data_IF_248944311285
#
_entry.id   IF_248944311285
#
_cell.length_a   1.000
_cell.length_b   1.000
_cell.length_c   1.000
_cell.angle_alpha   90.00
_cell.angle_beta   90.00
_cell.angle_gamma   90.00
#
_symmetry.space_group_name_H-M   'P 1'
#
loop_
_entity.id
_entity.type
_entity.pdbx_description
1 polymer ?
#
# COMPACT_ATOMS: atom_id res chain seq x y z
N UNK A 1 -24.32 -23.14 14.76
CA UNK A 1 -24.65 -23.15 13.32
C UNK A 1 -25.07 -22.56 12.47
N UNK A 2 -25.04 -23.22 11.38
CA UNK A 2 -25.06 -21.91 9.93
C UNK A 2 -26.96 -22.06 9.67
N UNK A 3 -27.50 -20.97 10.09
CA UNK A 3 -29.14 -21.26 9.05
C UNK A 3 -28.65 -20.64 7.53
N UNK A 4 -29.22 -21.82 6.27
CA UNK A 4 -29.05 -21.39 5.19
C UNK A 4 -30.01 -20.31 4.25
N UNK A 5 -29.92 -19.82 3.33
CA UNK A 5 -31.04 -19.34 2.36
C UNK A 5 -32.82 -19.60 3.18
N UNK A 6 -33.22 -18.98 3.24
CA UNK A 6 -35.27 -19.04 3.54
C UNK A 6 -35.75 -18.32 3.23
N UNK A 7 -37.01 -18.47 2.69
CA UNK A 7 -38.25 -17.43 2.17
C UNK A 7 -38.86 -17.69 3.66
N UNK A 8 -39.17 -15.84 3.64
CA UNK A 8 -39.98 -16.10 5.31
C UNK A 8 -41.68 -16.05 5.20
N UNK A 9 -41.89 -15.87 5.61
CA UNK A 9 -43.83 -15.95 5.47
C UNK A 9 -44.40 -14.61 4.37
N UNK A 10 -43.50 -13.23 4.55
CA UNK A 10 -44.13 -12.61 3.23
C UNK A 10 -43.18 -13.12 2.22
N UNK A 11 -42.77 -13.71 1.63
CA UNK A 11 -42.28 -14.17 0.31
C UNK A 11 -40.59 -13.92 0.33
N UNK A 12 -40.18 -12.90 1.20
CA UNK A 12 -39.06 -12.48 0.98
C UNK A 12 -37.75 -13.37 1.20
N UNK A 13 -37.16 -13.50 0.30
CA UNK A 13 -35.55 -14.37 0.98
C UNK A 13 -34.76 -13.87 1.83
N UNK A 14 -33.91 -14.60 3.03
CA UNK A 14 -33.62 -14.12 3.61
C UNK A 14 -32.04 -14.36 3.79
N UNK A 15 -31.29 -13.91 3.66
CA UNK A 15 -29.26 -14.37 3.34
C UNK A 15 -29.35 -14.89 4.37
N UNK A 16 -27.79 -16.44 4.02
CA UNK A 16 -27.69 -16.85 5.53
C UNK A 16 -27.14 -16.24 6.24
N UNK A 17 -27.36 -16.80 7.38
CA UNK A 17 -26.69 -16.21 8.75
C UNK A 17 -25.61 -17.48 9.42
N UNK A 18 -24.48 -16.88 10.48
CA UNK A 18 -23.91 -18.41 11.11
C UNK A 18 -24.25 -18.11 12.60
N UNK A 19 -24.14 -18.84 13.62
CA UNK A 19 -24.14 -18.48 14.86
C UNK A 19 -23.51 -19.59 15.56
N UNK A 20 -22.64 -19.44 16.79
CA UNK A 20 -21.86 -19.70 17.56
C UNK A 20 -22.62 -20.46 18.98
N UNK A 21 -22.57 -21.69 19.25
CA UNK A 21 -23.84 -21.99 20.09
C UNK A 21 -23.17 -22.44 21.30
N UNK A 22 -22.97 -22.98 22.25
CA UNK A 22 -22.32 -23.70 23.60
C UNK A 22 -23.64 -23.65 24.23
N UNK A 23 -23.92 -24.96 24.83
CA UNK A 23 -24.61 -25.06 26.13
C UNK A 23 -25.79 -24.79 25.55
N UNK A 24 -26.21 -24.18 24.20
CA UNK A 24 -27.83 -24.44 24.07
C UNK A 24 -27.99 -22.67 24.09
N UNK A 25 -26.89 -21.80 24.42
CA UNK A 25 -26.96 -20.53 23.76
C UNK A 25 -26.15 -19.90 23.14
N UNK A 26 -26.53 -18.98 22.55
CA UNK A 26 -25.72 -18.40 21.30
C UNK A 26 -24.39 -17.54 21.65
N UNK A 27 -23.05 -18.03 21.77
CA UNK A 27 -22.06 -16.85 22.38
C UNK A 27 -21.93 -16.30 21.05
N UNK A 28 -22.31 -16.40 19.92
CA UNK A 28 -21.79 -14.99 18.77
C UNK A 28 -23.07 -15.30 17.91
N UNK A 29 -23.20 -14.35 17.04
CA UNK A 29 -23.78 -14.26 15.68
C UNK A 29 -25.77 -13.68 15.95
N UNK A 30 -26.12 -13.75 15.63
CA UNK A 30 -25.77 -14.08 14.11
C UNK A 30 -25.78 -12.92 13.18
N UNK A 31 -24.56 -13.77 12.60
CA UNK A 31 -24.06 -12.58 11.62
C UNK A 31 -23.91 -12.96 10.12
N UNK A 32 -24.11 -12.35 9.09
CA UNK A 32 -24.28 -12.85 7.82
C UNK A 32 -23.43 -13.27 7.20
N UNK A 33 -23.06 -14.14 6.76
CA UNK A 33 -21.87 -14.73 6.65
C UNK A 33 -21.46 -14.24 4.94
N UNK A 34 -21.91 -13.20 4.08
CA UNK A 34 -21.37 -12.48 2.90
C UNK A 34 -20.34 -11.46 3.58
N UNK A 35 -21.07 -10.65 5.11
CA UNK A 35 -20.55 -9.31 5.68
C UNK A 35 -19.11 -10.11 6.27
N UNK A 36 -19.28 -11.00 7.11
CA UNK A 36 -18.33 -11.71 8.01
C UNK A 36 -16.71 -12.22 6.46
N UNK A 37 -17.60 -12.96 5.75
CA UNK A 37 -16.46 -12.79 4.72
C UNK A 37 -15.25 -11.87 4.15
N UNK A 38 -16.19 -10.81 3.95
CA UNK A 38 -15.89 -9.60 3.17
C UNK A 38 -14.54 -9.17 4.33
N UNK A 39 -15.22 -9.37 5.80
CA UNK A 39 -14.24 -8.53 6.54
C UNK A 39 -12.97 -9.71 6.63
N UNK A 40 -12.97 -10.94 6.43
CA UNK A 40 -12.56 -11.66 6.91
C UNK A 40 -11.22 -11.59 5.36
N UNK A 41 -11.38 -11.60 4.25
CA UNK A 41 -10.91 -10.83 3.13
C UNK A 41 -10.21 -10.00 3.27
N UNK A 42 -10.65 -8.85 3.89
CA UNK A 42 -9.95 -7.56 3.94
C UNK A 42 -9.24 -7.86 4.88
N UNK A 43 -9.38 -8.36 6.47
CA UNK A 43 -7.88 -8.26 7.19
C UNK A 43 -7.19 -9.41 7.08
N UNK A 44 -7.42 -10.18 5.72
CA UNK A 44 -6.47 -11.40 5.29
C UNK A 44 -5.54 -10.15 4.66
N UNK A 45 -6.14 -9.45 3.56
CA UNK A 45 -5.17 -8.68 2.46
C UNK A 45 -4.72 -7.83 3.52
N UNK A 46 -4.91 -7.22 4.49
CA UNK A 46 -3.98 -6.35 5.14
C UNK A 46 -3.01 -6.90 5.95
N UNK A 47 -2.89 -8.26 6.94
CA UNK A 47 -2.13 -8.86 6.97
C UNK A 47 -1.00 -9.19 5.88
N UNK A 48 -1.71 -9.88 4.75
CA UNK A 48 -0.73 -10.29 3.98
C UNK A 48 0.17 -8.30 3.65
N UNK A 49 -0.24 -7.58 3.02
CA UNK A 49 0.63 -6.09 3.00
C UNK A 49 1.48 -6.27 4.48
N UNK A 50 1.18 -6.32 5.45
CA UNK A 50 1.89 -6.03 6.68
C UNK A 50 2.96 -6.90 6.33
N UNK A 51 3.02 -8.45 6.20
CA UNK A 51 4.39 -9.35 6.18
C UNK A 51 4.79 -8.67 5.00
N UNK A 52 4.51 -8.24 4.09
CA UNK A 52 5.28 -8.05 2.72
C UNK A 52 6.15 -6.75 3.31
N UNK A 53 5.45 -5.78 3.99
CA UNK A 53 6.37 -4.75 4.48
C UNK A 53 7.37 -5.01 4.95
N UNK A 54 7.07 -5.89 6.11
CA UNK A 54 8.53 -6.46 7.20
C UNK A 54 9.17 -7.03 6.49
N UNK A 55 9.03 -7.83 5.40
CA UNK A 55 9.84 -8.43 4.58
C UNK A 55 10.85 -7.74 4.18
N UNK A 56 10.10 -6.41 2.99
CA UNK A 56 10.55 -6.03 2.44
C UNK A 56 11.66 -4.73 3.18
N UNK A 57 11.23 -3.98 4.55
CA UNK A 57 12.21 -3.58 5.23
C UNK A 57 13.57 -4.28 5.70
N UNK A 58 13.72 -5.46 5.89
CA UNK A 58 14.73 -6.55 6.11
C UNK A 58 15.22 -7.50 4.64
N UNK A 59 15.07 -7.08 3.53
CA UNK A 59 15.53 -7.20 1.99
C UNK A 59 15.45 -5.99 1.24
N UNK A 60 16.13 -4.96 1.36
CA UNK A 60 16.09 -3.83 0.64
C UNK A 60 16.56 -4.35 -0.83
N UNK A 61 16.57 -4.38 -2.18
CA UNK A 61 16.76 -4.36 -3.15
C UNK A 61 18.47 -3.16 -3.63
N UNK A 62 18.14 -1.77 -2.39
CA UNK A 62 18.99 -1.19 -2.53
C UNK A 62 18.86 -0.69 -0.61
N UNK A 63 20.36 -1.40 -0.02
CA UNK A 63 20.75 -1.14 1.29
C UNK A 63 20.51 0.49 1.25
N UNK A 64 19.77 0.90 2.69
CA UNK A 64 20.02 2.27 2.81
C UNK A 64 19.45 3.43 1.74
N UNK A 65 18.99 3.35 0.84
CA UNK A 65 18.59 3.93 -0.26
C UNK A 65 16.54 3.98 -0.39
N UNK A 66 16.49 2.77 0.25
CA UNK A 66 15.10 2.79 0.00
C UNK A 66 14.26 2.91 1.54
N UNK A 67 13.07 3.23 1.57
CA UNK A 67 12.20 3.62 2.40
C UNK A 67 10.45 3.30 2.23
N UNK A 68 9.88 3.13 3.08
CA UNK A 68 8.79 2.84 3.40
C UNK A 68 7.59 4.02 3.65
N UNK A 69 6.63 4.42 2.63
CA UNK A 69 5.68 5.87 3.30
C UNK A 69 4.18 5.12 3.20
N UNK A 70 3.46 5.88 4.69
CA UNK A 70 2.19 5.65 4.85
C UNK A 70 1.49 6.14 3.77
N UNK A 71 0.17 6.21 2.73
CA UNK A 71 -0.61 6.80 2.41
C UNK A 71 -1.64 7.31 2.75
N UNK A 72 -1.73 8.30 3.50
CA UNK A 72 -3.13 8.96 3.82
C UNK A 72 -4.37 8.07 3.67
N UNK A 73 -5.10 7.99 4.53
CA UNK A 73 -6.58 7.18 3.74
C UNK A 73 -7.19 8.02 3.00
N UNK A 74 -7.64 9.52 3.25
CA UNK A 74 -8.11 10.09 1.92
C UNK A 74 -7.38 9.93 0.44
N UNK A 75 -5.85 9.98 0.27
CA UNK A 75 -5.59 9.61 -0.82
C UNK A 75 -5.25 8.00 -0.99
N UNK A 76 -5.70 6.73 -0.37
CA UNK A 76 -5.40 5.58 -1.30
C UNK A 76 -6.94 5.72 -1.90
N UNK A 77 -6.29 4.35 -2.91
CA UNK A 77 -7.32 4.34 -3.91
C UNK A 77 -8.14 3.48 -3.38
N UNK A 78 -9.74 3.35 -3.55
CA UNK A 78 -10.58 3.04 -3.31
C UNK A 78 -10.79 0.91 -4.11
N UNK A 79 -10.46 1.59 -5.08
CA UNK A 79 -10.36 -0.17 -5.36
C UNK A 79 -9.52 -1.23 -5.47
N UNK A 80 -8.08 -0.19 -4.59
CA UNK A 80 -7.41 -1.17 -4.02
C UNK A 80 -6.58 -0.03 -2.96
N UNK A 81 -6.87 -0.78 -1.36
CA UNK A 81 -6.59 0.21 -0.62
C UNK A 81 -5.95 0.10 0.54
N UNK A 82 -4.27 0.14 -0.85
CA UNK A 82 -2.89 -0.24 -0.04
C UNK A 82 -2.59 0.62 0.86
N UNK A 83 -1.82 0.39 2.17
CA UNK A 83 -1.65 1.33 3.14
C UNK A 83 -0.01 2.05 3.28
N UNK A 84 0.64 1.11 2.34
CA UNK A 84 2.34 1.36 2.33
C UNK A 84 2.89 1.85 0.64
N UNK A 85 3.38 2.62 0.66
CA UNK A 85 4.43 2.73 -0.37
C UNK A 85 6.04 2.84 -0.30
N UNK A 86 6.58 1.76 -1.16
CA UNK A 86 8.12 1.33 -1.00
C UNK A 86 8.72 2.44 -1.78
N UNK A 87 9.39 3.58 -1.98
CA UNK A 87 10.32 4.01 -2.47
C UNK A 87 11.63 4.59 -2.31
N UNK A 88 12.30 5.59 -3.23
CA UNK A 88 13.37 6.17 -2.48
C UNK A 88 13.23 7.11 -1.45
N UNK A 89 14.19 6.96 -0.35
CA UNK A 89 14.12 7.93 0.93
C UNK A 89 14.80 9.30 0.11
N UNK A 90 13.90 10.37 0.54
CA UNK A 90 13.99 11.66 0.28
C UNK A 90 15.11 12.12 0.36
N UNK A 91 15.79 11.57 1.03
CA UNK A 91 17.49 12.19 1.12
C UNK A 91 18.00 11.67 0.09
N UNK A 92 17.95 10.74 -0.39
CA UNK A 92 18.79 9.98 -1.59
C UNK A 92 18.23 10.73 -3.00
N UNK A 93 17.16 10.86 -3.18
CA UNK A 93 15.65 11.62 -4.05
C UNK A 93 16.90 13.23 -4.09
N UNK A 94 17.22 13.55 -2.94
CA UNK A 94 17.65 15.02 -3.19
C UNK A 94 19.01 14.90 -3.54
N UNK A 95 19.95 13.74 -3.59
CA UNK A 95 21.15 13.66 -4.01
C UNK A 95 21.68 13.68 -5.31
N UNK A 96 20.75 12.77 -5.74
CA UNK A 96 20.25 12.21 -7.28
C UNK A 96 19.43 13.80 -8.03
N UNK A 97 18.97 14.62 -7.74
CA UNK A 97 18.61 15.44 -8.10
C UNK A 97 19.61 16.48 -8.15
N UNK A 98 20.38 16.75 -7.11
CA UNK A 98 21.57 16.90 -6.81
C UNK A 98 22.78 17.04 -8.19
N UNK A 99 23.38 15.50 -8.03
CA UNK A 99 24.09 15.24 -9.22
C UNK A 99 23.51 15.24 -10.77
N UNK A 100 22.22 15.59 -11.12
CA UNK A 100 22.05 15.86 -12.40
C UNK A 100 22.09 17.35 -12.25
N UNK A 101 22.30 18.15 -11.74
CA UNK A 101 22.46 19.87 -11.67
C UNK A 101 23.98 20.05 -11.55
N UNK A 102 25.16 19.04 -11.46
CA UNK A 102 26.47 19.33 -11.47
C UNK A 102 26.53 18.92 -13.19
N UNK A 103 26.15 17.92 -13.63
CA UNK A 103 26.13 17.93 -15.44
C UNK A 103 26.44 18.78 -15.83
N UNK A 104 25.00 19.64 -15.72
CA UNK A 104 25.24 21.13 -16.65
C UNK A 104 26.17 22.05 -16.59
N UNK A 105 27.21 21.82 -15.52
CA UNK A 105 28.07 22.46 -15.16
C UNK A 105 29.18 22.62 -15.62
N UNK A 106 29.43 21.48 -16.28
CA UNK A 106 31.21 21.30 -17.05
C UNK A 106 31.23 21.27 -18.67
N UNK A 107 30.72 21.73 -19.17
CA UNK A 107 30.75 22.20 -20.70
C UNK A 107 30.87 23.95 -20.39
N UNK A 108 30.52 24.77 -19.45
CA UNK A 108 31.13 26.03 -19.48
C UNK A 108 32.10 26.46 -19.09
N UNK A 109 33.36 26.25 -19.30
CA UNK A 109 34.56 26.56 -18.88
C UNK A 109 35.96 26.20 -19.67
N UNK A 110 35.65 26.43 -20.94
CA UNK A 110 37.17 26.91 -21.81
C UNK A 110 37.38 27.09 -23.07
N UNK A 111 37.40 28.49 -22.84
CA UNK A 111 37.73 29.54 -24.13
C UNK A 111 38.08 30.94 -23.72
N UNK A 112 38.90 30.99 -22.48
CA UNK A 112 39.35 32.48 -22.66
C UNK A 112 41.07 32.79 -24.07
N UNK A 113 40.91 33.44 -24.81
CA UNK A 113 41.71 34.07 -25.13
C UNK A 113 43.24 33.84 -25.58
N UNK A 114 42.94 33.87 -27.37
CA UNK A 114 44.26 35.36 -27.78
C UNK A 114 44.47 35.23 -29.47
N UNK A 115 43.89 35.80 -29.99
CA UNK A 115 44.12 36.47 -31.03
C UNK A 115 43.94 38.21 -31.41
N UNK A 116 45.02 38.55 -31.00
CA UNK A 116 45.25 39.94 -31.72
C UNK A 116 46.51 40.39 -31.85
N UNK A 117 46.98 40.39 -33.54
CA UNK A 117 48.02 41.40 -33.64
C UNK A 117 48.37 41.45 -34.98
N UNK A 118 48.57 42.20 -36.13
CA UNK A 118 48.55 42.33 -37.48
C UNK A 118 50.10 42.29 -37.34
N UNK A 119 50.63 41.75 -39.09
CA UNK A 119 50.52 42.61 -40.20
C UNK A 119 51.18 42.32 -41.35
#
# INVERSE_FOLDING_TARGET
MIRNFRFEPDGKLSAPDWRRDRAGQTEYGPLLIVEDMRVGVHNLLTLAEDVLVMWAVDHPAVPGMMGISVIPEGKRNPACPIKYKMGLRQEVVGQLAGLEGIAGLREGSSGATMKDFPT
#
